data_IF_461845791870
#
_entry.id   IF_461845791870
#
_cell.length_a   1.000
_cell.length_b   1.000
_cell.length_c   1.000
_cell.angle_alpha   90.00
_cell.angle_beta   90.00
_cell.angle_gamma   90.00
#
_symmetry.space_group_name_H-M   'P 1'
#
loop_
_entity.id
_entity.type
_entity.pdbx_description
1 polymer ?
#
# COMPACT_ATOMS: atom_id res chain seq x y z
N UNK A 1 10.49 4.62 17.67
CA UNK A 1 10.59 4.68 16.83
C UNK A 1 9.69 4.09 15.81
N UNK A 2 8.45 3.80 15.32
CA UNK A 2 8.44 2.89 14.72
C UNK A 2 8.28 3.17 13.15
N UNK A 3 9.70 3.10 12.44
CA UNK A 3 9.93 3.34 11.37
C UNK A 3 9.33 2.63 9.93
N UNK A 4 8.73 1.21 10.08
CA UNK A 4 9.08 0.31 9.11
C UNK A 4 7.15 -0.22 8.71
N UNK A 5 6.33 0.51 8.68
CA UNK A 5 5.08 0.35 8.18
C UNK A 5 4.89 0.98 6.36
N UNK A 6 4.85 0.22 5.50
CA UNK A 6 3.88 0.85 4.52
C UNK A 6 2.97 0.43 3.95
N UNK A 7 2.38 1.56 3.74
CA UNK A 7 0.71 1.62 3.16
C UNK A 7 0.41 1.28 1.71
N UNK A 8 -0.62 0.40 1.73
CA UNK A 8 -1.08 -0.45 0.51
C UNK A 8 -2.30 0.09 0.13
N UNK A 9 -2.90 -0.31 -0.81
CA UNK A 9 -4.36 -0.73 -0.84
C UNK A 9 -4.89 -1.70 -1.63
N UNK A 10 -5.89 -2.47 -1.28
CA UNK A 10 -6.03 -3.88 -1.99
C UNK A 10 -6.76 -3.92 -3.22
N UNK A 11 -6.06 -4.65 -3.77
CA UNK A 11 -6.71 -4.48 -5.08
C UNK A 11 -8.07 -5.23 -5.44
N UNK A 12 -8.68 -5.86 -4.45
CA UNK A 12 -10.46 -6.64 -4.51
C UNK A 12 -11.23 -5.02 -3.82
N UNK A 13 -10.82 -4.85 -2.48
CA UNK A 13 -11.43 -4.32 -1.51
C UNK A 13 -11.57 -2.54 -1.85
N UNK A 14 -9.75 -2.63 -2.65
CA UNK A 14 -10.05 -0.49 -2.67
C UNK A 14 -9.78 -0.52 -1.21
N UNK A 15 -9.37 -0.79 0.07
CA UNK A 15 -9.36 -0.82 1.31
C UNK A 15 -7.83 -0.44 1.87
N UNK A 16 -7.67 0.56 2.17
CA UNK A 16 -6.12 0.68 2.70
C UNK A 16 -5.51 -0.60 3.50
N UNK A 17 -4.40 -0.82 4.27
CA UNK A 17 -4.06 -2.08 4.57
C UNK A 17 -2.63 -1.33 4.95
N UNK A 18 -1.98 -1.52 6.16
CA UNK A 18 -0.74 -1.59 6.53
C UNK A 18 0.13 -2.26 7.06
N UNK A 19 1.12 -2.76 6.40
CA UNK A 19 2.09 -3.72 6.50
C UNK A 19 3.43 -3.44 6.91
N UNK A 20 3.60 -4.51 8.20
CA UNK A 20 4.98 -4.20 8.46
C UNK A 20 6.15 -4.80 7.43
N UNK A 21 7.14 -4.27 7.41
CA UNK A 21 8.35 -4.90 6.48
C UNK A 21 8.42 -6.43 6.86
N UNK A 22 8.93 -7.11 5.93
CA UNK A 22 8.89 -8.56 5.87
C UNK A 22 7.49 -9.08 6.79
N UNK A 23 6.05 -9.01 6.47
CA UNK A 23 4.93 -9.37 6.74
C UNK A 23 4.44 -9.71 5.64
N UNK A 24 4.06 -11.04 5.93
CA UNK A 24 2.81 -11.72 4.43
C UNK A 24 2.21 -10.88 3.84
N UNK A 25 1.82 -10.42 2.68
CA UNK A 25 1.44 -9.47 1.66
C UNK A 25 0.10 -10.02 1.39
N UNK A 26 -0.54 -9.98 2.78
CA UNK A 26 -2.18 -10.00 2.08
C UNK A 26 -2.95 -8.79 2.92
N UNK A 27 -4.05 -8.82 2.57
CA UNK A 27 -5.14 -7.86 2.79
C UNK A 27 -5.60 -7.87 4.40
N UNK A 28 -5.46 -7.12 5.32
CA UNK A 28 -5.97 -7.17 6.38
C UNK A 28 -7.40 -7.37 6.86
N UNK A 29 -8.59 -7.30 6.26
CA UNK A 29 -9.88 -7.44 6.19
C UNK A 29 -10.29 -8.72 5.98
N UNK A 30 -9.30 -9.75 4.74
CA UNK A 30 -9.46 -11.10 4.03
C UNK A 30 -8.13 -11.22 3.51
N UNK A 31 -7.95 -12.57 4.41
CA UNK A 31 -6.48 -12.98 4.06
C UNK A 31 -6.10 -13.64 2.49
N UNK A 32 -7.65 -14.11 2.08
CA UNK A 32 -7.51 -14.66 0.70
C UNK A 32 -7.27 -13.67 -0.37
N UNK A 33 -6.96 -12.40 -0.27
CA UNK A 33 -6.13 -11.22 -0.93
C UNK A 33 -5.34 -10.94 -0.66
N UNK A 34 -4.29 -11.61 -1.64
CA UNK A 34 -2.97 -11.54 -1.71
C UNK A 34 -2.10 -10.32 -2.60
N UNK A 35 -3.16 -9.69 -4.03
CA UNK A 35 -2.93 -8.57 -4.39
C UNK A 35 -2.80 -7.28 -3.62
N UNK A 36 -1.83 -6.52 -3.60
CA UNK A 36 -1.72 -5.21 -2.95
C UNK A 36 -1.46 -4.14 -3.92
N UNK A 37 -1.87 -2.90 -3.68
CA UNK A 37 -1.15 -1.89 -4.91
C UNK A 37 -0.24 -0.84 -3.81
N UNK A 38 1.04 -0.47 -4.26
CA UNK A 38 1.64 0.35 -3.26
C UNK A 38 0.82 1.47 -3.02
N UNK A 39 0.59 2.61 -2.12
CA UNK A 39 -0.62 3.43 -1.77
C UNK A 39 0.55 4.94 -2.24
N UNK A 40 0.13 5.69 -3.06
CA UNK A 40 1.06 6.69 -3.55
C UNK A 40 1.13 7.76 -2.60
N UNK A 41 2.44 8.17 -2.34
CA UNK A 41 3.10 9.06 -1.61
C UNK A 41 2.63 10.56 -2.00
N UNK A 42 1.73 11.78 -1.62
CA UNK A 42 1.54 12.17 -1.03
C UNK A 42 2.67 13.81 -1.25
N UNK A 43 3.19 13.38 -2.51
CA UNK A 43 4.51 14.21 -2.95
C UNK A 43 4.02 14.33 -4.48
N UNK A 44 3.60 15.19 -5.06
CA UNK A 44 3.38 15.89 -6.22
C UNK A 44 4.36 16.13 -7.04
N UNK A 45 4.47 15.23 -7.98
CA UNK A 45 5.12 14.66 -9.44
C UNK A 45 5.33 16.00 -10.11
N UNK A 46 6.30 16.86 -10.32
CA UNK A 46 6.15 18.06 -10.99
C UNK A 46 6.46 17.82 -12.49
N UNK A 47 6.22 17.39 -13.77
CA UNK A 47 6.46 16.98 -14.80
C UNK A 47 6.81 18.90 -15.48
N UNK A 48 7.40 18.70 -17.02
CA UNK A 48 7.15 20.00 -17.37
C UNK A 48 6.67 19.49 -19.20
N UNK A 49 5.54 19.87 -19.45
CA UNK A 49 5.04 19.80 -20.63
C UNK A 49 5.81 20.16 -21.73
N UNK A 50 5.75 19.15 -22.61
CA UNK A 50 6.48 19.60 -23.94
C UNK A 50 5.50 20.11 -24.95
#
# INVERSE_FOLDING_TARGET
MNRDTVAYICSICGRDTYLQVDTAVQCQHDSSHQVLYKKRVINPQVYKCM
#
